data_IF_224388304812
#
_entry.id   IF_224388304812
#
_cell.length_a   1.000
_cell.length_b   1.000
_cell.length_c   1.000
_cell.angle_alpha   90.00
_cell.angle_beta   90.00
_cell.angle_gamma   90.00
#
_symmetry.space_group_name_H-M   'P 1'
#
loop_
_entity.id
_entity.type
_entity.pdbx_description
1 polymer ?
#
# COMPACT_ATOMS: atom_id res chain seq x y z
N UNK A 1 -18.24 80.41 -43.65
CA UNK A 1 -18.94 79.43 -42.69
C UNK A 1 -18.69 79.95 -40.83
N UNK A 2 -19.39 80.10 -40.43
CA UNK A 2 -18.68 80.31 -38.56
C UNK A 2 -17.91 79.22 -37.82
N UNK A 3 -16.84 79.55 -36.89
CA UNK A 3 -16.57 78.76 -36.32
C UNK A 3 -16.90 77.94 -35.61
N UNK A 4 -17.93 78.43 -34.80
CA UNK A 4 -18.98 77.65 -34.19
C UNK A 4 -19.59 76.25 -34.92
N UNK A 5 -19.83 76.49 -36.38
CA UNK A 5 -20.30 74.93 -37.24
C UNK A 5 -19.33 74.44 -37.37
N UNK A 6 -18.28 74.39 -37.24
CA UNK A 6 -16.82 73.54 -37.67
C UNK A 6 -16.75 72.91 -35.98
N UNK A 7 -16.95 73.64 -34.84
CA UNK A 7 -16.98 73.35 -33.77
C UNK A 7 -18.23 72.25 -33.14
N UNK A 8 -19.31 72.29 -33.87
CA UNK A 8 -20.16 71.38 -33.65
C UNK A 8 -19.84 70.27 -34.63
N UNK A 9 -19.70 70.28 -35.69
CA UNK A 9 -19.36 69.07 -36.23
C UNK A 9 -18.27 68.27 -35.91
N UNK A 10 -17.18 68.55 -35.35
CA UNK A 10 -16.49 68.00 -34.67
C UNK A 10 -16.60 67.40 -33.43
N UNK A 11 -17.35 67.86 -32.25
CA UNK A 11 -17.98 68.01 -31.50
C UNK A 11 -18.99 66.88 -31.75
N UNK A 12 -19.71 66.60 -32.69
CA UNK A 12 -20.97 65.68 -33.00
C UNK A 12 -20.21 64.10 -33.81
N UNK A 13 -19.25 64.38 -34.14
CA UNK A 13 -18.43 63.34 -34.63
C UNK A 13 -17.72 62.34 -33.58
N UNK A 14 -16.74 63.36 -32.51
CA UNK A 14 -16.58 62.79 -31.28
C UNK A 14 -16.98 61.89 -30.41
N UNK A 15 -18.44 62.45 -30.43
CA UNK A 15 -19.13 62.01 -29.83
C UNK A 15 -19.89 60.69 -30.14
N UNK A 16 -20.11 60.83 -31.26
CA UNK A 16 -20.53 59.56 -31.82
C UNK A 16 -19.88 58.45 -31.72
N UNK A 17 -18.50 58.60 -32.00
CA UNK A 17 -17.41 57.88 -31.61
C UNK A 17 -17.47 57.33 -30.31
N UNK A 18 -17.46 57.90 -29.20
CA UNK A 18 -17.18 57.81 -27.76
C UNK A 18 -18.79 57.07 -27.72
N UNK A 19 -19.93 57.11 -27.84
CA UNK A 19 -20.76 55.90 -27.96
C UNK A 19 -21.29 54.93 -28.65
N UNK A 20 -20.51 54.77 -29.98
CA UNK A 20 -19.95 53.77 -30.50
C UNK A 20 -18.99 52.75 -29.49
N UNK A 21 -17.77 53.71 -29.22
CA UNK A 21 -16.63 52.42 -28.33
C UNK A 21 -17.82 52.05 -26.94
N UNK A 22 -18.63 53.00 -25.94
CA UNK A 22 -19.10 52.46 -25.70
C UNK A 22 -19.83 51.43 -25.58
N UNK A 23 -20.83 51.59 -26.28
CA UNK A 23 -21.61 50.65 -26.79
C UNK A 23 -21.17 48.79 -27.48
N UNK A 24 -20.04 49.02 -27.91
CA UNK A 24 -18.61 47.96 -28.33
C UNK A 24 -18.64 47.22 -27.21
N UNK A 25 -17.95 48.30 -25.80
CA UNK A 25 -17.62 47.73 -24.41
C UNK A 25 -18.66 47.09 -23.93
N UNK A 26 -19.50 47.83 -24.14
CA UNK A 26 -20.93 47.32 -22.65
C UNK A 26 -21.15 45.82 -23.47
N UNK A 27 -21.12 45.88 -24.68
CA UNK A 27 -21.26 44.38 -25.38
C UNK A 27 -20.49 43.55 -25.28
N UNK A 28 -19.15 43.69 -25.07
CA UNK A 28 -18.06 42.99 -24.70
C UNK A 28 -18.27 42.73 -23.46
N UNK A 29 -18.45 43.24 -22.16
CA UNK A 29 -18.53 43.17 -20.95
C UNK A 29 -19.59 42.15 -20.85
N UNK A 30 -20.84 42.34 -21.05
CA UNK A 30 -22.10 41.24 -21.73
C UNK A 30 -21.28 39.99 -21.41
N UNK A 31 -20.49 39.76 -22.62
CA UNK A 31 -20.06 38.54 -23.43
C UNK A 31 -19.39 38.18 -22.04
N UNK A 32 -18.08 38.67 -22.24
CA UNK A 32 -17.35 38.24 -20.20
C UNK A 32 -18.02 37.27 -19.49
N UNK A 33 -19.17 38.62 -19.03
CA UNK A 33 -20.10 38.00 -18.07
C UNK A 33 -20.69 36.96 -17.81
N UNK A 34 -21.43 36.52 -19.38
CA UNK A 34 -22.17 35.99 -19.88
C UNK A 34 -21.48 34.39 -19.63
N UNK A 35 -19.74 34.40 -20.26
CA UNK A 35 -19.61 33.29 -20.27
C UNK A 35 -18.63 32.99 -19.34
N UNK A 36 -18.63 33.97 -17.88
CA UNK A 36 -18.11 33.37 -16.50
C UNK A 36 -19.63 33.01 -16.07
N UNK A 37 -20.55 33.20 -15.94
CA UNK A 37 -22.37 32.45 -15.81
C UNK A 37 -22.04 31.10 -16.27
N UNK A 38 -21.57 30.75 -17.53
CA UNK A 38 -21.59 29.43 -18.16
C UNK A 38 -20.59 28.75 -17.26
N UNK A 39 -19.76 29.16 -16.70
CA UNK A 39 -18.61 28.27 -16.09
C UNK A 39 -18.90 28.37 -14.73
N UNK A 40 -20.08 28.85 -14.35
CA UNK A 40 -20.28 28.57 -12.53
C UNK A 40 -20.81 27.61 -12.99
N UNK A 41 -22.59 27.33 -14.00
CA UNK A 41 -22.66 26.10 -13.75
C UNK A 41 -22.26 24.79 -14.36
N UNK A 42 -21.54 24.66 -15.07
CA UNK A 42 -20.60 23.60 -15.33
C UNK A 42 -20.32 22.99 -14.09
N UNK A 43 -19.29 24.19 -13.32
CA UNK A 43 -18.65 24.14 -11.88
C UNK A 43 -19.57 23.18 -10.83
N UNK A 44 -20.80 23.74 -10.71
CA UNK A 44 -21.74 23.27 -10.08
C UNK A 44 -21.95 21.52 -10.16
N UNK A 45 -22.34 21.31 -11.46
CA UNK A 45 -22.64 20.17 -11.94
C UNK A 45 -21.42 19.01 -11.27
N UNK A 46 -19.90 19.76 -11.71
CA UNK A 46 -19.06 18.93 -11.82
C UNK A 46 -18.40 19.06 -10.19
N UNK A 47 -19.15 19.55 -9.29
CA UNK A 47 -19.08 19.66 -8.08
C UNK A 47 -19.89 18.49 -7.08
N UNK A 48 -20.93 18.38 -8.20
CA UNK A 48 -22.53 17.76 -7.86
C UNK A 48 -21.66 15.97 -8.04
N UNK A 49 -21.34 15.81 -8.95
CA UNK A 49 -20.45 14.96 -9.86
C UNK A 49 -19.65 14.05 -9.01
N UNK A 50 -18.01 15.11 -8.02
CA UNK A 50 -17.37 14.50 -7.25
C UNK A 50 -17.77 14.29 -6.71
N UNK A 51 -18.45 14.85 -5.49
CA UNK A 51 -19.70 14.69 -4.28
C UNK A 51 -20.56 13.51 -4.52
N UNK A 52 -21.27 13.22 -5.39
CA UNK A 52 -21.64 11.35 -5.58
C UNK A 52 -20.75 10.61 -5.78
N UNK A 53 -19.25 10.79 -6.85
CA UNK A 53 -18.18 9.59 -7.00
C UNK A 53 -18.05 9.36 -5.63
N UNK A 54 -17.27 10.95 -4.43
CA UNK A 54 -16.88 10.92 -3.69
C UNK A 54 -17.97 9.62 -2.47
N UNK A 55 -18.74 9.77 -2.52
CA UNK A 55 -19.94 9.14 -1.69
C UNK A 55 -20.17 7.24 -1.97
N UNK A 56 -19.80 7.69 -3.21
CA UNK A 56 -19.92 6.09 -3.64
C UNK A 56 -18.04 5.32 -4.06
N UNK A 57 -17.40 6.34 -3.56
CA UNK A 57 -16.15 5.42 -3.12
C UNK A 57 -16.13 5.32 -2.10
N UNK A 58 -17.02 6.84 -0.80
CA UNK A 58 -17.09 6.09 0.53
C UNK A 58 -17.46 4.64 0.94
N UNK A 59 -18.70 4.60 0.04
CA UNK A 59 -19.50 3.26 0.09
C UNK A 59 -18.93 1.97 -0.16
N UNK A 60 -18.23 2.11 -1.57
CA UNK A 60 -17.31 0.83 -1.80
C UNK A 60 -16.20 0.77 -0.80
N UNK A 61 -15.21 1.83 -0.13
CA UNK A 61 -14.17 1.94 0.60
C UNK A 61 -14.93 1.29 1.91
N UNK A 62 -16.07 1.60 2.27
CA UNK A 62 -16.64 0.91 3.38
C UNK A 62 -16.98 -0.32 3.48
N UNK A 63 -17.59 -1.12 1.85
CA UNK A 63 -17.86 -2.28 1.60
C UNK A 63 -16.72 -2.91 1.36
N UNK A 64 -15.08 -2.42 1.36
CA UNK A 64 -14.29 -3.50 0.92
C UNK A 64 -13.41 -3.55 2.29
N UNK A 65 -13.23 -2.07 3.10
CA UNK A 65 -12.82 -2.97 4.68
C UNK A 65 -13.47 -3.62 5.58
N UNK A 66 -14.88 -3.73 5.16
CA UNK A 66 -15.54 -4.91 5.97
C UNK A 66 -15.00 -6.34 5.18
N UNK A 67 -14.53 -6.44 3.67
CA UNK A 67 -13.82 -7.72 3.16
C UNK A 67 -12.46 -7.44 3.97
N UNK A 68 -12.02 -6.29 3.92
CA UNK A 68 -10.31 -6.66 4.88
C UNK A 68 -10.57 -7.18 6.29
N UNK A 69 -11.48 -6.85 7.15
CA UNK A 69 -11.40 -7.64 7.87
C UNK A 69 -10.98 -8.89 8.61
N UNK A 70 -11.30 -10.26 7.10
CA UNK A 70 -11.14 -11.37 7.62
C UNK A 70 -9.38 -11.56 7.22
N UNK A 71 -8.66 -10.68 6.29
CA UNK A 71 -7.44 -10.94 5.80
C UNK A 71 -6.47 -9.76 7.01
N UNK A 72 -7.19 -8.89 7.48
CA UNK A 72 -6.06 -8.85 8.76
C UNK A 72 -6.71 -9.32 9.74
N UNK A 73 -7.42 -10.51 10.16
CA UNK A 73 -7.58 -12.25 11.11
C UNK A 73 -6.60 -12.54 10.58
N UNK A 74 -6.77 -12.95 9.24
CA UNK A 74 -5.96 -14.15 8.49
C UNK A 74 -4.30 -13.73 8.53
N UNK A 75 -4.04 -12.40 8.82
CA UNK A 75 -2.30 -11.71 9.12
C UNK A 75 -2.13 -12.36 10.40
N UNK A 76 -3.50 -12.05 11.01
CA UNK A 76 -2.95 -12.48 12.58
C UNK A 76 -3.00 -13.80 13.24
N UNK A 77 -3.65 -14.90 12.24
CA UNK A 77 -3.86 -16.00 12.61
C UNK A 77 -2.22 -16.64 11.83
N UNK A 78 -1.53 -15.73 11.08
CA UNK A 78 -0.52 -16.11 10.56
C UNK A 78 0.43 -15.48 11.31
N UNK A 79 0.66 -14.56 12.29
CA UNK A 79 1.51 -13.77 12.98
C UNK A 79 1.42 -14.78 14.29
N UNK A 80 0.38 -15.71 14.80
CA UNK A 80 0.52 -17.06 15.61
C UNK A 80 1.12 -17.79 15.22
N UNK A 81 0.72 -17.84 13.79
CA UNK A 81 1.82 -19.85 13.38
C UNK A 81 3.22 -18.97 13.03
N UNK A 82 3.72 -17.94 12.79
CA UNK A 82 4.93 -17.65 12.90
C UNK A 82 5.53 -17.59 13.86
N UNK A 83 4.75 -17.03 15.55
CA UNK A 83 5.38 -17.14 16.22
C UNK A 83 5.70 -18.74 16.87
N UNK A 84 4.48 -19.26 17.01
CA UNK A 84 4.64 -20.91 16.87
C UNK A 84 5.31 -21.52 16.34
N UNK A 85 5.98 -21.22 15.55
CA UNK A 85 6.93 -21.73 14.63
C UNK A 85 8.38 -21.05 14.76
N UNK A 86 8.38 -19.79 15.52
CA UNK A 86 9.72 -19.37 15.45
C UNK A 86 10.15 -20.44 17.28
N UNK A 87 9.02 -20.29 17.99
CA UNK A 87 8.94 -21.19 19.09
C UNK A 87 9.10 -22.91 19.44
N UNK A 88 8.89 -23.39 18.23
CA UNK A 88 8.81 -24.80 17.90
C UNK A 88 10.73 -24.86 17.26
N UNK A 89 10.56 -23.82 16.14
CA UNK A 89 11.83 -24.20 15.68
C UNK A 89 13.16 -23.69 16.79
N UNK A 90 12.87 -22.84 17.77
CA UNK A 90 14.38 -22.45 18.74
C UNK A 90 14.38 -24.18 19.38
N UNK A 91 13.13 -24.42 20.00
CA UNK A 91 12.87 -25.56 20.78
C UNK A 91 13.31 -27.05 20.11
N UNK A 92 13.22 -26.82 19.22
CA UNK A 92 13.93 -27.77 18.00
C UNK A 92 15.62 -27.69 18.20
N UNK A 93 15.86 -26.70 17.71
CA UNK A 93 17.40 -26.16 18.10
C UNK A 93 17.74 -26.21 19.22
N UNK A 94 17.33 -25.88 20.53
CA UNK A 94 17.71 -26.20 21.27
C UNK A 94 18.04 -27.26 22.21
N UNK A 95 16.31 -28.50 21.73
CA UNK A 95 16.70 -29.50 22.07
C UNK A 95 18.20 -30.37 20.68
N UNK A 96 18.53 -30.33 19.99
CA UNK A 96 19.42 -30.70 18.86
C UNK A 96 20.72 -29.62 19.25
N UNK A 97 20.78 -29.03 19.17
CA UNK A 97 22.05 -27.90 20.11
C UNK A 97 21.94 -28.30 21.84
N UNK A 98 21.52 -29.37 22.08
CA UNK A 98 21.71 -29.53 23.51
C UNK A 98 21.95 -31.20 23.51
N UNK A 99 21.58 -31.76 22.45
CA UNK A 99 22.02 -33.37 22.04
C UNK A 99 23.64 -32.93 21.48
N UNK A 100 23.59 -31.97 20.85
CA UNK A 100 25.31 -31.67 20.32
C UNK A 100 26.14 -31.64 21.29
N UNK A 101 25.91 -31.11 22.36
CA UNK A 101 26.73 -30.88 23.41
C UNK A 101 26.81 -32.23 24.40
N UNK A 102 25.68 -32.74 24.64
CA UNK A 102 25.39 -34.39 25.00
C UNK A 102 25.75 -35.13 24.72
N UNK A 103 26.70 -34.94 23.21
CA UNK A 103 26.72 -36.54 22.10
C UNK A 103 28.10 -37.00 23.13
N UNK A 104 27.93 -37.24 24.00
CA UNK A 104 28.50 -38.16 25.01
C UNK A 104 27.13 -39.59 25.08
N UNK A 105 26.30 -39.46 24.39
CA UNK A 105 24.99 -40.64 24.36
C UNK A 105 23.72 -40.29 24.01
N UNK A 106 23.30 -40.27 23.28
CA UNK A 106 21.76 -40.26 22.43
C UNK A 106 21.90 -41.12 20.89
N UNK A 107 20.82 -42.32 21.39
CA UNK A 107 20.06 -42.93 20.59
C UNK A 107 20.81 -43.32 19.06
N UNK A 108 21.53 -42.73 18.08
CA UNK A 108 21.57 -43.31 16.79
C UNK A 108 23.29 -43.44 17.07
N UNK A 109 24.22 -42.99 17.56
CA UNK A 109 25.25 -43.30 17.46
C UNK A 109 26.16 -43.95 19.20
N UNK A 110 24.90 -43.95 19.76
CA UNK A 110 25.09 -44.41 21.26
C UNK A 110 24.81 -46.09 21.12
N UNK A 111 23.46 -45.81 20.77
CA UNK A 111 23.29 -47.37 20.07
C UNK A 111 23.89 -48.27 19.46
N UNK A 112 24.49 -47.63 18.39
CA UNK A 112 25.39 -48.06 17.23
C UNK A 112 27.08 -48.39 17.98
N UNK A 113 27.42 -47.53 18.86
CA UNK A 113 28.72 -47.67 20.08
C UNK A 113 28.69 -48.97 20.83
N UNK A 114 26.98 -48.65 21.12
CA UNK A 114 27.28 -49.80 22.43
C UNK A 114 27.29 -51.43 22.13
N UNK A 115 26.15 -51.39 20.83
CA UNK A 115 25.79 -53.05 20.01
C UNK A 115 27.12 -53.35 19.49
N UNK A 116 27.77 -52.25 18.53
CA UNK A 116 29.57 -52.14 18.10
C UNK A 116 30.46 -53.06 19.59
N UNK A 117 30.31 -52.18 20.27
CA UNK A 117 31.54 -53.05 21.73
C UNK A 117 31.17 -53.80 22.14
N UNK A 118 30.04 -54.40 21.89
CA UNK A 118 29.31 -56.03 22.59
C UNK A 118 30.18 -56.59 21.80
N UNK A 119 29.58 -56.46 20.61
CA UNK A 119 29.93 -57.31 19.32
C UNK A 119 31.86 -57.66 19.21
N UNK A 120 32.15 -56.67 19.36
CA UNK A 120 33.94 -56.54 19.59
C UNK A 120 34.68 -57.30 20.73
N UNK A 121 33.58 -56.98 21.90
CA UNK A 121 34.62 -57.78 23.15
C UNK A 121 34.30 -59.29 23.03
N UNK A 122 32.76 -59.60 22.55
CA UNK A 122 32.53 -61.40 22.55
C UNK A 122 33.67 -61.71 21.51
N UNK A 123 34.19 -60.73 20.42
CA UNK A 123 35.01 -61.99 19.49
C UNK A 123 36.23 -61.55 20.34
N UNK A 124 37.16 -60.54 21.13
CA UNK A 124 38.50 -60.08 21.50
C UNK A 124 38.49 -61.37 22.55
N UNK A 125 37.14 -61.51 23.22
CA UNK A 125 37.50 -62.73 24.42
C UNK A 125 37.67 -64.40 23.66
N UNK A 126 36.92 -64.82 22.61
CA UNK A 126 37.46 -66.01 21.86
C UNK A 126 38.84 -66.10 21.96
N UNK A 127 39.62 -65.33 21.41
CA UNK A 127 41.22 -64.82 21.28
C UNK A 127 42.02 -65.15 21.87
N UNK A 128 42.07 -64.82 23.38
CA UNK A 128 42.77 -65.06 24.66
C UNK A 128 42.57 -66.67 25.03
N UNK A 129 41.68 -67.34 24.91
CA UNK A 129 41.69 -68.78 25.17
C UNK A 129 42.84 -69.38 24.64
N UNK A 130 43.19 -69.59 23.80
CA UNK A 130 44.37 -69.88 22.62
C UNK A 130 45.98 -70.10 22.67
N UNK A 131 46.56 -69.67 23.76
CA UNK A 131 47.62 -69.03 23.91
C UNK A 131 48.42 -69.59 25.65
N UNK A 132 47.31 -70.48 26.03
CA UNK A 132 48.16 -71.24 26.95
C UNK A 132 48.06 -72.54 27.26
N UNK A 133 49.11 -73.08 26.13
CA UNK A 133 49.58 -74.41 26.09
C UNK A 133 50.78 -74.46 26.28
#
# INVERSE_FOLDING_TARGET
MTGGQIAGLIAAIAFLILVAFIGVFLLRLTKSISVVTVNVDQISHEVEEILANANELLTDVNGKVKTIDPAFKAVGDLGESVSSLNDATRNLTTRVSGVSTSTKGFTGLALASRVSKSAFQSYRNHRKSKNTK
#
